data_IF_724476294440
#
_entry.id   IF_724476294440
#
_cell.length_a   1.000
_cell.length_b   1.000
_cell.length_c   1.000
_cell.angle_alpha   90.00
_cell.angle_beta   90.00
_cell.angle_gamma   90.00
#
_symmetry.space_group_name_H-M   'P 1'
#
loop_
_entity.id
_entity.type
_entity.pdbx_description
1 polymer ?
#
# COMPACT_ATOMS: atom_id res chain seq x y z
N UNK A 1 19.20 -33.27 8.74
CA UNK A 1 18.47 -33.43 7.40
C UNK A 1 18.84 -32.15 6.82
N UNK A 2 18.90 -31.96 5.40
CA UNK A 2 19.81 -31.08 4.99
C UNK A 2 18.26 -29.83 4.53
N UNK A 3 18.68 -28.35 4.98
CA UNK A 3 18.05 -27.34 4.08
C UNK A 3 16.72 -27.00 3.48
N UNK A 4 16.12 -25.90 3.64
CA UNK A 4 15.71 -25.08 2.93
C UNK A 4 14.44 -24.90 2.49
N UNK A 5 12.97 -24.24 2.04
CA UNK A 5 12.30 -24.11 1.64
C UNK A 5 12.19 -22.46 1.76
N UNK A 6 13.24 -21.71 0.86
CA UNK A 6 13.20 -20.01 1.09
C UNK A 6 11.49 -19.91 0.50
N UNK A 7 10.71 -19.12 1.12
CA UNK A 7 9.58 -18.57 -0.31
C UNK A 7 10.52 -16.68 0.14
N UNK A 8 11.60 -16.41 -0.67
CA UNK A 8 11.67 -15.13 -1.26
C UNK A 8 10.63 -14.89 -2.10
N UNK A 9 9.07 -14.29 -1.67
CA UNK A 9 8.45 -13.72 -2.26
C UNK A 9 9.26 -12.12 -2.56
N UNK A 10 9.89 -12.06 -3.24
CA UNK A 10 10.48 -10.82 -3.88
C UNK A 10 9.32 -9.69 -4.37
N UNK A 11 8.57 -8.83 -4.02
CA UNK A 11 7.79 -8.15 -4.06
C UNK A 11 7.62 -7.37 -3.37
N UNK A 12 8.75 -6.20 -3.16
CA UNK A 12 9.28 -5.30 -2.89
C UNK A 12 8.74 -4.19 -1.21
N UNK A 13 8.26 -5.49 -0.44
CA UNK A 13 8.01 -4.97 0.72
C UNK A 13 8.30 -4.19 1.73
N UNK A 14 7.91 -3.47 2.05
CA UNK A 14 7.74 -2.05 3.11
C UNK A 14 8.30 -2.32 4.38
N UNK A 15 9.29 -2.31 5.18
CA UNK A 15 9.84 -2.82 6.03
C UNK A 15 9.39 -1.61 7.11
N UNK A 16 8.54 -1.96 7.65
CA UNK A 16 7.48 -1.52 8.97
C UNK A 16 8.10 -2.21 10.35
N UNK A 17 8.48 -1.24 11.70
CA UNK A 17 9.29 -1.46 12.72
C UNK A 17 8.15 -1.32 13.74
N UNK A 18 7.70 -1.84 14.89
CA UNK A 18 6.81 -1.48 15.74
C UNK A 18 7.20 -0.48 16.74
N UNK A 19 8.37 0.62 16.50
CA UNK A 19 8.88 1.46 16.71
C UNK A 19 8.74 2.71 16.49
N UNK A 20 8.21 2.65 15.31
CA UNK A 20 8.13 3.70 14.31
C UNK A 20 6.98 4.10 14.44
N UNK A 21 6.83 6.22 14.38
CA UNK A 21 5.73 6.48 14.94
C UNK A 21 4.53 6.68 13.67
N UNK A 22 3.36 6.61 13.35
CA UNK A 22 2.76 7.08 12.58
C UNK A 22 2.98 7.33 11.31
N UNK A 23 3.72 8.64 11.51
CA UNK A 23 4.35 9.82 10.38
C UNK A 23 5.73 9.14 9.84
N UNK A 24 6.46 8.13 10.27
CA UNK A 24 7.50 7.36 9.85
C UNK A 24 6.82 6.14 8.99
N UNK A 25 5.89 5.46 9.67
CA UNK A 25 5.61 4.26 8.71
C UNK A 25 4.77 4.80 7.24
N UNK A 26 3.72 5.91 7.53
CA UNK A 26 3.18 6.30 6.16
C UNK A 26 4.11 7.19 5.34
N UNK A 27 5.38 7.49 5.91
CA UNK A 27 6.36 8.02 5.06
C UNK A 27 6.82 7.33 4.19
N UNK A 28 7.18 5.78 5.11
CA UNK A 28 7.79 4.70 4.20
C UNK A 28 7.15 4.06 3.04
N UNK A 29 5.79 3.72 3.42
CA UNK A 29 4.62 3.75 2.34
C UNK A 29 4.68 4.03 1.12
N UNK A 30 4.36 5.77 2.17
CA UNK A 30 4.20 6.88 0.29
C UNK A 30 5.64 6.90 -0.27
N UNK A 31 6.22 6.94 0.07
CA UNK A 31 8.10 6.40 -0.59
C UNK A 31 7.69 5.61 -1.56
N UNK A 32 7.41 4.28 -1.48
CA UNK A 32 7.74 2.98 -2.03
C UNK A 32 6.65 3.09 -2.97
N UNK A 33 5.51 3.51 -2.70
CA UNK A 33 4.72 3.89 -3.89
C UNK A 33 4.74 4.36 -4.72
N UNK A 34 4.94 5.83 -4.45
CA UNK A 34 5.66 7.30 -5.29
C UNK A 34 7.03 6.69 -6.10
N UNK A 35 7.73 6.10 -5.89
CA UNK A 35 8.91 5.71 -7.09
C UNK A 35 8.23 4.92 -7.93
N UNK A 36 7.35 3.64 -7.20
CA UNK A 36 6.66 3.02 -8.64
C UNK A 36 5.54 3.37 -9.35
N UNK A 37 5.04 4.65 -8.60
CA UNK A 37 3.73 4.94 -9.33
C UNK A 37 3.78 5.71 -11.18
N UNK A 38 3.29 5.56 -12.06
CA UNK A 38 3.28 6.40 -12.76
C UNK A 38 2.09 6.94 -13.18
N UNK A 39 2.06 8.25 -13.87
CA UNK A 39 0.88 9.19 -13.81
C UNK A 39 0.30 8.55 -15.26
N UNK A 40 -1.24 8.07 -14.72
CA UNK A 40 -2.37 7.70 -15.29
C UNK A 40 -2.74 6.48 -14.57
N UNK A 41 -2.11 5.84 -13.57
CA UNK A 41 -2.48 4.86 -12.93
C UNK A 41 -3.39 4.80 -11.82
N UNK A 42 -4.01 5.91 -11.62
CA UNK A 42 -5.94 6.29 -11.07
C UNK A 42 -6.44 6.46 -12.10
N UNK A 43 -6.41 6.99 -13.01
CA UNK A 43 -7.30 7.32 -13.68
C UNK A 43 -7.82 5.87 -14.50
N UNK A 44 -6.81 4.76 -14.79
CA UNK A 44 -6.63 3.10 -15.82
C UNK A 44 -7.33 2.45 -14.52
N UNK A 45 -7.04 2.50 -13.51
CA UNK A 45 -7.60 1.62 -12.12
C UNK A 45 -9.15 2.25 -12.41
N UNK A 46 -9.35 3.33 -11.86
CA UNK A 46 -10.98 3.64 -11.93
C UNK A 46 -11.62 3.64 -13.02
N UNK A 47 -11.03 3.80 -14.38
CA UNK A 47 -12.20 3.14 -15.59
C UNK A 47 -12.19 1.69 -15.83
N UNK A 48 -11.09 1.08 -15.99
CA UNK A 48 -11.15 -0.46 -16.00
C UNK A 48 -10.71 -1.74 -14.70
N UNK A 49 -10.89 -1.19 -13.26
CA UNK A 49 -11.01 -1.61 -12.09
C UNK A 49 -11.59 -1.22 -11.33
N UNK A 50 -12.88 -0.58 -11.72
CA UNK A 50 -13.69 0.58 -10.77
C UNK A 50 -13.65 -0.23 -8.81
N UNK A 51 -13.66 -1.40 -9.08
CA UNK A 51 -14.06 -1.92 -7.52
C UNK A 51 -12.69 -1.79 -7.17
N UNK A 52 -11.56 -2.11 -7.38
CA UNK A 52 -10.52 -1.65 -6.92
C UNK A 52 -10.01 -0.52 -6.23
N UNK A 53 -10.46 0.65 -7.06
CA UNK A 53 -10.19 1.89 -7.27
C UNK A 53 -11.22 2.12 -5.93
N UNK A 54 -12.92 2.09 -5.80
CA UNK A 54 -13.28 2.22 -5.04
C UNK A 54 -13.24 1.56 -3.36
N UNK A 55 -11.83 0.61 -3.25
CA UNK A 55 -11.39 -0.18 -2.23
C UNK A 55 -10.40 0.73 -2.27
N UNK A 56 -9.43 1.15 -2.91
CA UNK A 56 -8.54 2.46 -2.72
C UNK A 56 -8.98 3.89 -2.00
N UNK A 57 -9.85 3.84 -2.22
CA UNK A 57 -10.18 5.34 -1.59
C UNK A 57 -10.94 4.96 -0.31
N UNK A 58 -11.69 3.65 -0.16
CA UNK A 58 -12.25 3.61 1.01
C UNK A 58 -10.81 2.94 2.06
N UNK A 59 -9.82 2.51 1.69
CA UNK A 59 -8.91 2.47 2.62
C UNK A 59 -8.15 3.95 2.93
N UNK A 60 -8.24 5.31 1.80
CA UNK A 60 -7.59 6.37 2.27
C UNK A 60 -8.32 6.91 3.08
N UNK A 61 -9.78 6.82 3.27
CA UNK A 61 -10.94 7.01 4.02
C UNK A 61 -10.19 6.63 5.68
N UNK A 62 -9.87 4.90 5.65
CA UNK A 62 -10.19 4.62 6.61
C UNK A 62 -8.62 4.85 7.24
N UNK A 63 -7.19 5.07 6.81
CA UNK A 63 -6.30 5.72 7.13
C UNK A 63 -6.14 7.07 7.77
N UNK A 64 -7.22 8.08 6.93
CA UNK A 64 -7.15 9.27 7.39
C UNK A 64 -8.15 9.46 9.01
N UNK A 65 -9.14 8.74 9.03
CA UNK A 65 -9.83 8.31 10.22
C UNK A 65 -8.76 8.08 11.36
N UNK A 66 -7.83 6.79 11.22
CA UNK A 66 -7.20 5.93 12.23
C UNK A 66 -6.30 6.69 12.66
N UNK A 67 -5.33 7.77 11.98
CA UNK A 67 -4.55 8.81 12.06
C UNK A 67 -4.97 9.79 12.96
N UNK A 68 -6.05 10.55 12.91
CA UNK A 68 -7.24 11.14 13.53
C UNK A 68 -7.06 10.81 14.74
N UNK A 69 -7.41 9.35 14.74
CA UNK A 69 -7.87 8.68 16.13
C UNK A 69 -6.60 8.53 16.79
N UNK A 70 -5.10 8.50 16.14
CA UNK A 70 -4.09 8.08 17.05
C UNK A 70 -3.79 9.58 17.47
N UNK A 71 -3.79 10.57 16.39
CA UNK A 71 -3.60 11.73 17.37
C UNK A 71 -4.05 12.14 18.53
N UNK A 72 -5.67 12.19 18.62
CA UNK A 72 -6.30 12.19 19.66
C UNK A 72 -5.76 10.72 20.95
N UNK A 73 -5.23 9.61 20.89
CA UNK A 73 -4.73 8.85 21.49
C UNK A 73 -5.91 7.67 21.47
N UNK A 74 -7.42 7.73 20.61
CA UNK A 74 -7.64 6.42 20.27
C UNK A 74 -8.16 5.60 19.82
N UNK A 75 -6.47 5.73 18.83
CA UNK A 75 -6.08 4.79 18.18
C UNK A 75 -4.80 4.24 18.36
N UNK A 76 -4.77 2.76 18.16
CA UNK A 76 -3.06 2.01 18.57
C UNK A 76 -2.34 2.11 17.38
N UNK A 77 -1.08 2.44 17.44
CA UNK A 77 0.07 1.84 16.36
C UNK A 77 0.00 0.90 15.74
N UNK A 78 -0.49 -0.19 16.39
CA UNK A 78 -1.06 -1.46 15.38
C UNK A 78 -2.09 -1.40 14.18
N UNK A 79 -3.01 -0.87 15.33
CA UNK A 79 -4.15 -0.32 14.59
C UNK A 79 -4.14 0.30 12.97
N UNK A 80 -3.48 1.55 13.21
CA UNK A 80 -3.14 1.85 12.47
C UNK A 80 -1.65 1.50 11.13
N UNK A 81 -0.79 0.21 11.88
CA UNK A 81 -0.39 -0.62 11.19
C UNK A 81 -1.28 -1.03 9.64
N UNK A 82 -1.92 -1.53 10.35
CA UNK A 82 -3.20 -2.77 9.90
C UNK A 82 -3.83 -2.28 8.70
N UNK A 83 -4.22 -0.95 8.75
CA UNK A 83 -5.02 0.21 8.06
C UNK A 83 -3.90 0.43 6.79
N UNK A 84 -2.78 0.58 6.97
CA UNK A 84 -1.49 1.32 6.21
C UNK A 84 -1.25 0.28 5.55
N UNK A 85 -0.93 -1.00 6.04
CA UNK A 85 -0.75 -2.77 4.82
C UNK A 85 -2.01 -2.57 3.67
N UNK A 86 -3.15 -2.44 4.19
CA UNK A 86 -4.25 -2.41 3.36
C UNK A 86 -3.89 -1.42 1.75
N UNK A 87 -4.45 -0.39 2.62
CA UNK A 87 -3.86 0.95 1.95
C UNK A 87 -3.15 0.65 0.70
N UNK A 88 -1.59 0.11 1.13
CA UNK A 88 -0.33 0.12 0.82
C UNK A 88 -0.46 -1.10 -0.22
N UNK A 89 -1.03 -2.18 0.09
CA UNK A 89 -1.90 -3.22 -0.83
C UNK A 89 -2.32 -2.77 -1.88
N UNK A 90 -3.42 -2.23 -2.00
CA UNK A 90 -4.18 -1.67 -3.06
C UNK A 90 -3.50 -0.58 -4.06
N UNK A 91 -2.73 0.29 -3.73
CA UNK A 91 -1.63 0.56 -4.23
C UNK A 91 -0.94 -0.11 -5.22
N UNK A 92 -0.33 -0.96 -4.64
CA UNK A 92 0.87 -1.75 -5.22
C UNK A 92 0.21 -2.95 -6.52
N UNK A 93 -1.02 -3.17 -6.06
CA UNK A 93 -1.77 -3.81 -7.06
C UNK A 93 -2.52 -2.83 -8.11
N UNK A 94 -2.81 -1.96 -7.52
CA UNK A 94 -3.09 -0.87 -9.15
C UNK A 94 -1.86 -0.90 -9.80
N UNK A 95 -0.38 -0.44 -9.52
CA UNK A 95 0.87 -0.22 -10.10
C UNK A 95 0.85 -1.52 -10.82
N UNK A 96 0.89 -2.56 -10.39
CA UNK A 96 1.06 -3.85 -10.41
C UNK A 96 0.54 -3.97 -12.24
N UNK A 97 -0.81 -4.03 -12.02
CA UNK A 97 -1.84 -3.56 -12.96
C UNK A 97 -1.48 -2.79 -14.55
N UNK A 98 -1.19 -1.36 -13.73
CA UNK A 98 -0.78 -0.82 -14.97
C UNK A 98 0.77 -1.72 -15.34
N UNK A 99 1.35 -1.80 -15.16
CA UNK A 99 2.89 -2.53 -15.54
C UNK A 99 3.00 -3.60 -16.30
N UNK A 100 1.90 -4.33 -16.08
CA UNK A 100 1.19 -5.29 -16.88
C UNK A 100 1.21 -5.45 -18.61
N UNK A 101 0.01 -4.31 -18.51
CA UNK A 101 -0.40 -3.75 -20.19
C UNK A 101 1.01 -3.21 -20.72
N UNK A 102 1.79 -1.74 -20.23
CA UNK A 102 3.02 -1.33 -20.86
C UNK A 102 4.06 -2.81 -21.47
N UNK A 103 3.75 -3.89 -20.63
CA UNK A 103 4.80 -5.17 -21.17
C UNK A 103 3.99 -6.42 -22.24
N UNK A 104 2.35 -6.16 -22.62
CA UNK A 104 2.24 -6.39 -23.13
C UNK A 104 2.01 -5.37 -24.73
N UNK A 105 2.16 -4.79 -24.96
CA UNK A 105 2.22 -3.41 -25.89
C UNK A 105 3.18 -3.75 -26.84
N UNK A 106 4.39 -4.29 -25.95
CA UNK A 106 5.71 -4.56 -26.81
C UNK A 106 5.95 -5.78 -27.39
#
# INVERSE_FOLDING_TARGET
>A
MLAQSEKDSNQGDICLKNEDSFEVLFKKALDVISRRYRAGTIEYIREHHRSLYEQTEQAEDKINEVWKAGLEGEATLEEFRGTLIKWYSLHIKGIEICKDLTRRDR
#
